data_IF_072826136970
#
_entry.id   IF_072826136970
#
_cell.length_a   1.000
_cell.length_b   1.000
_cell.length_c   1.000
_cell.angle_alpha   90.00
_cell.angle_beta   90.00
_cell.angle_gamma   90.00
#
_symmetry.space_group_name_H-M   'P 1'
#
loop_
_entity.id
_entity.type
_entity.pdbx_description
1 polymer ?
#
# COMPACT_ATOMS: atom_id res chain seq x y z
N UNK A 1 23.81 1.98 18.58
CA UNK A 1 23.23 2.78 17.30
C UNK A 1 21.94 2.62 17.09
N UNK A 2 20.94 3.99 18.08
CA UNK A 2 19.50 3.41 17.84
C UNK A 2 19.24 4.05 16.50
N UNK A 3 18.42 3.38 15.76
CA UNK A 3 18.23 4.03 14.51
C UNK A 3 16.76 4.60 14.98
N UNK A 4 16.89 5.66 14.63
CA UNK A 4 15.51 6.73 14.41
C UNK A 4 15.06 6.02 13.84
N UNK A 5 13.95 5.25 14.66
CA UNK A 5 12.47 4.98 13.42
C UNK A 5 12.17 6.02 13.21
N UNK A 6 12.21 6.63 11.80
CA UNK A 6 11.69 7.97 11.28
C UNK A 6 10.28 7.33 11.31
N UNK A 7 9.18 7.67 12.30
CA UNK A 7 7.38 7.49 12.13
C UNK A 7 7.07 8.20 11.01
N UNK A 8 6.40 7.10 9.83
CA UNK A 8 6.12 6.67 8.68
C UNK A 8 5.13 8.17 8.99
N UNK A 9 5.00 8.74 7.79
CA UNK A 9 3.53 10.01 7.38
C UNK A 9 2.29 9.25 6.98
N UNK A 10 1.35 9.23 7.06
CA UNK A 10 0.20 8.64 6.36
C UNK A 10 0.52 8.50 4.64
N UNK A 11 0.89 9.38 3.99
CA UNK A 11 1.11 9.58 2.68
C UNK A 11 2.32 8.57 2.82
N UNK A 12 3.39 8.18 3.59
CA UNK A 12 4.41 7.26 3.31
C UNK A 12 4.02 5.71 3.01
N UNK A 13 2.83 5.56 4.37
CA UNK A 13 2.06 4.81 4.24
C UNK A 13 1.21 4.02 2.99
N UNK A 14 0.36 4.49 2.61
CA UNK A 14 -0.03 4.84 1.53
C UNK A 14 0.88 4.28 -0.30
N UNK A 15 1.88 5.67 -0.21
CA UNK A 15 2.82 5.12 -1.11
C UNK A 15 3.62 4.01 -1.39
N UNK A 16 3.93 3.53 0.13
CA UNK A 16 4.96 1.93 0.31
C UNK A 16 3.86 0.83 0.17
N UNK A 17 2.17 0.76 0.65
CA UNK A 17 1.20 0.20 0.22
C UNK A 17 0.98 0.27 -1.17
N UNK A 18 0.95 1.15 -1.97
CA UNK A 18 1.14 1.02 -3.67
C UNK A 18 1.94 0.57 -3.87
N UNK A 19 3.19 0.55 -3.42
CA UNK A 19 4.47 -0.19 -3.82
C UNK A 19 4.75 -1.36 -4.00
N UNK A 20 3.77 -1.81 -2.60
CA UNK A 20 3.62 -3.66 -2.50
C UNK A 20 2.65 -3.97 -3.04
N UNK A 21 1.47 -3.58 -3.58
CA UNK A 21 0.38 -3.65 -4.39
C UNK A 21 0.91 -3.79 -6.05
N UNK A 22 1.85 -3.27 -6.28
CA UNK A 22 2.47 -3.03 -7.35
C UNK A 22 3.24 -4.34 -7.55
N UNK A 23 4.09 -5.11 -6.59
CA UNK A 23 5.00 -6.27 -6.55
C UNK A 23 3.77 -7.17 -6.38
N UNK A 24 2.79 -7.16 -5.48
CA UNK A 24 1.92 -8.37 -5.65
C UNK A 24 1.38 -8.74 -7.16
N UNK A 25 0.62 -7.73 -8.03
CA UNK A 25 -0.04 -8.09 -9.11
C UNK A 25 1.28 -7.79 -10.01
N UNK A 26 2.39 -7.39 -10.00
CA UNK A 26 3.53 -8.16 -10.78
C UNK A 26 3.89 -9.66 -10.57
N UNK A 27 3.61 -10.22 -8.88
CA UNK A 27 4.67 -11.71 -8.93
C UNK A 27 2.94 -12.83 -9.68
N UNK A 28 1.98 -12.34 -10.05
CA UNK A 28 1.19 -12.93 -10.91
C UNK A 28 0.99 -12.58 -12.20
N UNK A 29 2.68 -11.97 -12.91
CA UNK A 29 2.55 -11.77 -14.23
C UNK A 29 1.83 -10.87 -14.96
N UNK A 30 1.24 -9.95 -14.15
CA UNK A 30 0.36 -8.71 -14.71
C UNK A 30 1.59 -7.43 -14.74
N UNK A 31 1.53 -6.37 -15.39
CA UNK A 31 2.06 -5.13 -15.03
C UNK A 31 1.39 -4.17 -15.17
N UNK A 32 1.01 -3.14 -14.26
CA UNK A 32 0.76 -1.77 -14.01
C UNK A 32 1.30 -0.51 -14.96
N UNK A 33 0.41 0.77 -15.09
CA UNK A 33 1.74 2.04 -15.46
C UNK A 33 2.07 2.41 -14.38
N UNK A 34 3.49 3.23 -14.89
CA UNK A 34 4.23 4.22 -13.55
C UNK A 34 2.63 4.78 -13.38
N UNK A 35 3.34 5.35 -12.02
CA UNK A 35 2.00 6.15 -11.12
C UNK A 35 1.12 5.53 -11.50
N UNK A 36 0.93 4.56 -11.78
CA UNK A 36 -0.82 4.33 -11.33
C UNK A 36 -0.56 3.74 -9.58
N UNK A 37 -2.03 4.16 -9.51
CA UNK A 37 -2.58 4.09 -7.95
C UNK A 37 -3.63 2.62 -7.67
N UNK A 38 -3.18 1.71 -7.12
CA UNK A 38 -4.12 0.34 -6.72
C UNK A 38 -4.97 0.56 -5.58
N UNK A 39 -4.69 1.68 -4.67
CA UNK A 39 -5.66 2.51 -3.38
C UNK A 39 -6.79 3.09 -4.87
N UNK A 40 -6.67 3.19 -5.98
CA UNK A 40 -7.69 3.57 -6.80
C UNK A 40 -8.26 2.96 -7.75
N UNK A 41 -8.27 2.05 -7.54
CA UNK A 41 -8.18 0.71 -8.29
C UNK A 41 -9.71 0.33 -8.08
N UNK A 42 -10.34 -0.06 -9.26
CA UNK A 42 -11.77 -0.89 -10.03
C UNK A 42 -11.59 -2.09 -10.33
N UNK A 43 -10.62 -2.17 -11.17
CA UNK A 43 -10.28 -4.14 -11.81
C UNK A 43 -10.31 -4.96 -10.92
N UNK A 44 -10.91 -5.57 -10.81
CA UNK A 44 -10.74 -7.09 -9.62
C UNK A 44 -9.67 -7.33 -9.34
N UNK A 45 -8.46 -7.80 -10.34
CA UNK A 45 -7.27 -8.24 -10.18
C UNK A 45 -6.18 -6.84 -9.43
N UNK A 46 -6.28 -5.96 -9.61
CA UNK A 46 -5.70 -4.78 -8.75
C UNK A 46 -6.42 -4.16 -7.30
N UNK A 47 -7.76 -4.53 -7.52
CA UNK A 47 -8.41 -4.83 -6.08
C UNK A 47 -7.95 -5.37 -5.27
N UNK A 48 -7.27 -6.68 -5.54
CA UNK A 48 -7.55 -7.93 -5.12
C UNK A 48 -5.78 -7.46 -4.35
N UNK A 49 -4.96 -7.15 -5.18
CA UNK A 49 -3.15 -6.86 -5.06
C UNK A 49 -3.58 -5.79 -4.04
N UNK A 50 -4.19 -4.72 -4.07
CA UNK A 50 -4.38 -3.51 -3.34
C UNK A 50 -4.71 -4.29 -1.54
N UNK A 51 -5.68 -5.06 -1.77
CA UNK A 51 -6.57 -5.71 -0.24
C UNK A 51 -5.21 -6.57 0.24
N UNK A 52 -4.56 -7.15 -0.81
CA UNK A 52 -3.23 -8.16 -0.23
C UNK A 52 -2.07 -6.88 0.23
N UNK A 53 -1.84 -5.96 -0.30
CA UNK A 53 -0.74 -5.20 0.13
C UNK A 53 -1.91 -4.80 1.39
N UNK A 54 -2.84 -4.04 1.69
CA UNK A 54 -3.22 -3.65 3.12
C UNK A 54 -3.11 -4.96 4.39
N UNK A 55 -3.43 -5.74 3.68
CA UNK A 55 -3.13 -6.94 4.64
C UNK A 55 -2.06 -7.39 4.91
N UNK A 56 -0.59 -7.16 4.58
CA UNK A 56 0.37 -7.15 4.48
C UNK A 56 0.58 -5.79 5.76
N UNK A 57 0.17 -4.98 5.44
CA UNK A 57 0.95 -4.08 5.90
C UNK A 57 0.39 -4.20 7.76
N UNK A 58 -0.75 -4.47 7.66
CA UNK A 58 -1.59 -4.62 8.80
C UNK A 58 -0.81 -6.01 9.68
N UNK A 59 -0.38 -7.15 9.05
CA UNK A 59 0.27 -8.57 9.73
C UNK A 59 2.02 -7.94 9.85
N UNK A 60 2.42 -6.83 9.05
CA UNK A 60 3.81 -7.14 9.21
C UNK A 60 4.33 -6.24 10.03
N UNK A 61 3.61 -4.69 9.89
CA UNK A 61 4.43 -3.44 10.46
C UNK A 61 2.40 -2.64 11.54
N UNK A 62 1.74 -3.87 11.75
CA UNK A 62 0.77 -3.36 12.89
C UNK A 62 0.13 -2.39 12.33
N UNK A 63 0.35 -1.58 10.96
CA UNK A 63 -0.39 -0.25 10.31
C UNK A 63 -1.47 -0.51 9.17
N UNK A 64 -2.52 -0.23 9.94
CA UNK A 64 -4.02 0.05 8.44
C UNK A 64 -3.71 1.17 7.58
N UNK A 65 -3.62 0.81 6.35
CA UNK A 65 -3.33 2.30 5.49
C UNK A 65 -4.88 2.57 5.43
N UNK A 66 -6.25 2.17 5.90
CA UNK A 66 -7.27 2.41 5.46
C UNK A 66 -7.60 3.59 6.60
N UNK A 67 -6.12 3.49 7.73
CA UNK A 67 -6.73 4.74 8.63
C UNK A 67 -6.24 5.78 8.35
N UNK A 68 -4.42 5.53 7.36
CA UNK A 68 -3.82 6.67 6.67
C UNK A 68 -5.01 7.48 6.17
N UNK A 69 -5.87 6.76 5.27
CA UNK A 69 -6.63 7.37 4.34
C UNK A 69 -7.07 8.50 5.16
N UNK A 70 -8.14 8.01 6.45
CA UNK A 70 -9.01 8.45 7.23
C UNK A 70 -8.55 9.40 7.72
N UNK A 71 -7.00 9.68 8.34
CA UNK A 71 -6.30 11.03 8.58
C UNK A 71 -5.92 11.77 7.68
N UNK A 72 -5.82 11.84 6.45
CA UNK A 72 -5.69 12.71 5.01
C UNK A 72 -6.64 13.53 4.70
N UNK A 73 -8.40 13.02 5.10
CA UNK A 73 -9.26 13.93 4.33
C UNK A 73 -9.54 14.62 5.47
N UNK A 74 -9.24 14.78 6.74
CA UNK A 74 -9.40 15.71 7.76
C UNK A 74 -8.53 16.95 7.52
#
# INVERSE_FOLDING_TARGET
MTEDTQMRTEKDVIDQTNALARKLYAIRGYEAPEGYRFDRATHPHEVEAWQGACAAQILLTETDPEDAFANLDE
#
